data_IF_676423934598
#
_entry.id   IF_676423934598
#
_cell.length_a   1.000
_cell.length_b   1.000
_cell.length_c   1.000
_cell.angle_alpha   90.00
_cell.angle_beta   90.00
_cell.angle_gamma   90.00
#
_symmetry.space_group_name_H-M   'P 1'
#
loop_
_entity.id
_entity.type
_entity.pdbx_description
1 polymer ?
#
# COMPACT_ATOMS: atom_id res chain seq x y z
N UNK A 1 -27.30 -42.86 13.17
CA UNK A 1 -26.22 -43.16 12.07
C UNK A 1 -24.91 -44.28 12.15
N UNK A 2 -25.21 -45.12 12.42
CA UNK A 2 -23.99 -46.36 13.03
C UNK A 2 -22.42 -46.03 12.12
N UNK A 3 -21.29 -46.00 13.04
CA UNK A 3 -20.12 -45.46 12.60
C UNK A 3 -19.58 -45.89 11.09
N UNK A 4 -19.59 -47.02 10.68
CA UNK A 4 -19.33 -47.39 9.44
C UNK A 4 -20.10 -46.88 7.81
N UNK A 5 -21.53 -46.49 8.62
CA UNK A 5 -21.90 -45.80 7.37
C UNK A 5 -21.24 -44.30 6.87
N UNK A 6 -21.21 -43.50 8.33
CA UNK A 6 -19.97 -42.61 7.88
C UNK A 6 -19.00 -42.41 6.96
N UNK A 7 -18.07 -43.29 7.52
CA UNK A 7 -16.97 -43.85 6.91
C UNK A 7 -17.34 -44.43 5.79
N UNK A 8 -18.26 -45.03 5.12
CA UNK A 8 -18.36 -45.25 3.85
C UNK A 8 -19.11 -43.96 3.00
N UNK A 9 -19.35 -43.50 3.61
CA UNK A 9 -20.08 -41.98 2.43
C UNK A 9 -18.76 -40.98 2.64
N UNK A 10 -17.90 -40.87 3.79
CA UNK A 10 -16.96 -39.64 3.47
C UNK A 10 -15.84 -40.44 2.71
N UNK A 11 -15.70 -41.21 2.84
CA UNK A 11 -14.05 -41.60 1.40
C UNK A 11 -14.73 -40.64 0.08
N UNK A 12 -15.23 -41.33 -0.33
CA UNK A 12 -16.16 -41.03 -1.80
C UNK A 12 -16.27 -39.50 -1.68
N UNK A 13 -16.67 -39.21 -1.11
CA UNK A 13 -16.33 -37.47 -0.60
C UNK A 13 -15.63 -36.98 -0.96
N UNK A 14 -14.59 -37.46 0.00
CA UNK A 14 -13.22 -36.89 -0.12
C UNK A 14 -12.52 -37.18 -1.29
N UNK A 15 -12.65 -38.18 -1.90
CA UNK A 15 -11.89 -38.97 -3.55
C UNK A 15 -12.37 -38.01 -4.16
N UNK A 16 -13.74 -37.37 -4.23
CA UNK A 16 -14.42 -36.30 -5.06
C UNK A 16 -13.76 -34.48 -4.84
N UNK A 17 -13.64 -34.74 -3.39
CA UNK A 17 -13.63 -33.15 -3.08
C UNK A 17 -11.78 -32.93 -3.11
N UNK A 18 -11.43 -34.01 -2.88
CA UNK A 18 -9.45 -33.58 -2.90
C UNK A 18 -9.36 -32.92 -4.31
N UNK A 19 -9.66 -33.16 -5.32
CA UNK A 19 -9.30 -32.87 -6.98
C UNK A 19 -9.43 -31.66 -6.93
N UNK A 20 -10.84 -31.00 -6.42
CA UNK A 20 -11.42 -29.51 -6.22
C UNK A 20 -10.91 -28.77 -5.31
N UNK A 21 -10.42 -29.15 -4.45
CA UNK A 21 -9.40 -28.51 -3.32
C UNK A 21 -7.84 -28.46 -3.67
N UNK A 22 -7.63 -28.85 -4.51
CA UNK A 22 -6.11 -28.91 -4.88
C UNK A 22 -5.94 -28.49 -5.90
N UNK A 23 -7.20 -28.02 -6.94
CA UNK A 23 -7.77 -27.30 -7.92
C UNK A 23 -7.63 -25.76 -7.13
N UNK A 24 -8.91 -26.02 -6.53
CA UNK A 24 -8.61 -24.10 -5.72
C UNK A 24 -7.19 -23.96 -4.81
N UNK A 25 -6.88 -24.67 -4.23
CA UNK A 25 -5.42 -24.18 -3.71
C UNK A 25 -4.31 -23.63 -4.63
N UNK A 26 -4.01 -24.61 -5.96
CA UNK A 26 -3.30 -24.55 -6.51
C UNK A 26 -3.37 -23.13 -7.67
N UNK A 27 -4.76 -22.52 -7.97
CA UNK A 27 -5.18 -21.22 -8.90
C UNK A 27 -4.73 -20.18 -7.61
N UNK A 28 -5.22 -20.63 -6.48
CA UNK A 28 -4.41 -19.15 -5.64
C UNK A 28 -3.59 -19.30 -5.07
N UNK A 29 -2.53 -20.50 -5.22
CA UNK A 29 -1.20 -19.93 -5.11
C UNK A 29 -0.29 -19.42 -6.38
N UNK A 30 -0.90 -19.93 -7.34
CA UNK A 30 -0.68 -19.26 -8.77
C UNK A 30 -0.91 -17.90 -8.72
N UNK A 31 -1.99 -17.16 -7.91
CA UNK A 31 -2.49 -16.05 -8.33
C UNK A 31 -1.59 -15.11 -7.58
N UNK A 32 -1.20 -15.73 -5.99
CA UNK A 32 -0.46 -14.87 -5.30
C UNK A 32 0.92 -14.74 -5.79
N UNK A 33 1.51 -16.33 -6.29
CA UNK A 33 3.07 -15.84 -7.22
C UNK A 33 3.26 -14.62 -8.40
N UNK A 34 1.70 -14.37 -8.81
CA UNK A 34 1.75 -13.73 -10.05
C UNK A 34 1.47 -11.98 -9.83
N UNK A 35 0.68 -12.01 -8.28
CA UNK A 35 1.21 -10.55 -7.34
C UNK A 35 2.25 -10.35 -6.76
N UNK A 36 3.38 -11.20 -6.47
CA UNK A 36 3.99 -10.94 -5.92
C UNK A 36 5.14 -10.60 -7.16
N UNK A 37 5.18 -11.29 -8.35
CA UNK A 37 6.03 -10.99 -9.16
C UNK A 37 5.79 -9.76 -9.78
N UNK A 38 4.14 -9.15 -10.16
CA UNK A 38 4.11 -8.39 -10.74
C UNK A 38 4.09 -6.88 -9.51
N UNK A 39 3.94 -6.90 -8.52
CA UNK A 39 4.99 -6.59 -7.28
C UNK A 39 6.18 -5.83 -7.85
N UNK A 40 6.92 -6.87 -7.58
CA UNK A 40 7.80 -6.77 -8.05
C UNK A 40 9.06 -6.03 -9.64
N UNK A 41 8.11 -6.24 -10.09
CA UNK A 41 8.40 -5.53 -11.30
C UNK A 41 7.95 -3.97 -11.34
N UNK A 42 6.65 -3.72 -10.43
CA UNK A 42 6.28 -2.75 -10.20
C UNK A 42 7.70 -1.68 -9.20
N UNK A 43 8.14 -1.97 -8.32
CA UNK A 43 9.40 -1.82 -7.31
C UNK A 43 10.36 -1.42 -8.36
N UNK A 44 10.57 -2.68 -9.21
CA UNK A 44 11.78 -1.91 -10.30
C UNK A 44 11.67 -0.94 -11.12
N UNK A 45 10.35 -0.71 -11.91
CA UNK A 45 10.11 0.37 -12.45
C UNK A 45 10.36 1.83 -11.81
N UNK A 46 9.67 1.61 -10.29
CA UNK A 46 9.72 2.61 -9.24
C UNK A 46 11.11 3.26 -9.44
N UNK A 47 12.61 2.36 -9.24
CA UNK A 47 13.78 2.92 -8.77
C UNK A 47 14.04 3.23 -10.20
N UNK A 48 13.96 2.67 -11.05
CA UNK A 48 14.64 3.03 -12.53
C UNK A 48 13.65 4.65 -12.85
N UNK A 49 12.15 4.72 -12.76
CA UNK A 49 12.03 6.18 -13.24
C UNK A 49 11.71 6.69 -12.16
N UNK A 50 11.62 6.50 -10.77
CA UNK A 50 11.13 7.82 -9.99
C UNK A 50 12.57 7.45 -9.36
N UNK A 51 13.02 6.56 -8.80
CA UNK A 51 13.94 6.88 -7.58
C UNK A 51 15.41 7.21 -8.26
N UNK A 52 15.37 6.85 -8.96
CA UNK A 52 16.63 7.52 -9.98
C UNK A 52 16.87 9.57 -10.52
N UNK A 53 15.27 9.68 -10.41
CA UNK A 53 14.64 10.78 -10.83
C UNK A 53 14.84 11.91 -9.13
N UNK A 54 15.50 11.16 -7.73
CA UNK A 54 14.69 11.65 -6.78
C UNK A 54 13.21 11.56 -6.40
N UNK A 55 12.19 10.81 -7.11
CA UNK A 55 11.02 10.50 -6.69
C UNK A 55 11.12 8.83 -5.64
N UNK A 56 10.17 9.70 -4.48
CA UNK A 56 10.71 8.51 -3.86
C UNK A 56 8.77 8.17 -2.68
N UNK A 57 8.23 9.19 -2.70
CA UNK A 57 7.24 9.03 -2.10
C UNK A 57 5.60 8.96 -3.06
N UNK A 58 5.03 8.29 -2.76
CA UNK A 58 3.64 8.81 -3.44
C UNK A 58 2.35 8.50 -1.83
N UNK A 59 1.81 9.79 -2.14
CA UNK A 59 1.05 10.00 -1.41
C UNK A 59 -0.53 10.09 -1.99
N UNK A 60 -1.45 9.38 -1.54
CA UNK A 60 -2.80 9.56 -1.72
C UNK A 60 -3.76 9.78 -1.02
N UNK A 61 -4.61 10.89 -0.86
CA UNK A 61 -5.25 11.18 0.05
C UNK A 61 -6.64 11.74 -0.94
N UNK A 62 -7.82 12.50 0.22
CA UNK A 62 -9.01 13.08 -0.50
C UNK A 62 -9.36 14.13 -0.01
N UNK A 63 -9.96 15.16 -0.46
CA UNK A 63 -10.74 16.28 -0.01
C UNK A 63 -11.58 16.34 1.06
N UNK A 64 -11.58 15.28 1.97
CA UNK A 64 -12.21 15.34 2.97
C UNK A 64 -11.91 16.23 4.44
N UNK A 65 -13.13 17.03 4.67
CA UNK A 65 -13.12 18.04 5.94
C UNK A 65 -12.44 17.39 6.68
N UNK A 66 -12.42 15.95 6.97
CA UNK A 66 -11.64 15.58 8.42
C UNK A 66 -10.64 15.38 8.73
N UNK A 67 -9.42 15.20 7.43
CA UNK A 67 -8.18 14.97 7.44
C UNK A 67 -7.57 15.99 6.13
N UNK A 68 -8.19 16.38 5.37
CA UNK A 68 -7.33 17.58 4.35
C UNK A 68 -6.51 18.59 5.04
N UNK A 69 -7.61 19.46 5.60
CA UNK A 69 -6.37 20.54 6.11
C UNK A 69 -5.50 20.18 6.76
N UNK A 70 -5.25 18.80 7.70
CA UNK A 70 -4.42 18.41 8.46
C UNK A 70 -3.08 17.78 8.02
N UNK A 71 -3.40 16.96 6.18
CA UNK A 71 -2.70 16.67 5.45
C UNK A 71 -2.11 17.53 4.63
N UNK A 72 -2.18 19.28 4.23
CA UNK A 72 -2.17 19.90 3.47
C UNK A 72 -0.74 20.76 4.47
N UNK A 73 -1.22 21.07 5.79
CA UNK A 73 -0.72 21.83 6.58
C UNK A 73 0.36 20.74 7.20
N UNK A 74 0.52 19.53 7.74
CA UNK A 74 1.38 18.69 8.79
C UNK A 74 1.72 17.87 7.51
N UNK A 75 1.20 17.33 6.51
CA UNK A 75 1.93 16.01 5.65
C UNK A 75 2.91 16.65 4.44
N UNK A 76 2.04 17.44 3.78
CA UNK A 76 2.80 17.70 2.61
C UNK A 76 3.84 19.05 2.57
N UNK A 77 3.32 19.58 3.37
CA UNK A 77 4.36 20.83 3.90
C UNK A 77 5.97 20.19 3.91
N UNK A 78 5.87 18.69 4.89
CA UNK A 78 7.18 17.78 5.20
C UNK A 78 7.57 17.10 4.02
N UNK A 79 6.77 16.97 3.28
CA UNK A 79 7.18 15.68 2.57
C UNK A 79 7.89 16.34 1.11
N UNK A 80 9.06 15.65 0.46
CA UNK A 80 9.50 15.87 -0.46
C UNK A 80 9.07 16.49 -1.84
N UNK A 81 9.53 17.61 -1.95
CA UNK A 81 8.97 18.68 -2.94
C UNK A 81 8.61 17.65 -4.55
N UNK A 82 9.52 16.55 -4.88
CA UNK A 82 9.31 15.31 -5.69
C UNK A 82 8.09 14.51 -5.53
N UNK A 83 7.41 14.83 -4.49
CA UNK A 83 6.48 13.63 -4.26
C UNK A 83 5.34 13.44 -5.02
N UNK A 84 4.72 12.20 -5.21
CA UNK A 84 3.64 12.01 -6.37
C UNK A 84 2.37 12.01 -5.42
N UNK A 85 1.89 13.11 -5.77
CA UNK A 85 0.15 13.34 -5.22
C UNK A 85 -0.84 12.55 -6.18
N UNK A 86 -2.03 11.86 -4.78
CA UNK A 86 -3.00 11.26 -5.99
C UNK A 86 -4.08 11.70 -5.27
N UNK A 87 -5.05 12.56 -5.59
CA UNK A 87 -6.41 12.82 -5.34
C UNK A 87 -7.61 12.41 -6.01
N UNK A 88 -8.16 11.29 -4.45
CA UNK A 88 -9.12 9.95 -4.61
C UNK A 88 -10.33 10.62 -4.88
N UNK A 89 -10.75 12.28 -4.37
CA UNK A 89 -11.86 12.81 -5.16
C UNK A 89 -11.56 12.99 -6.29
N UNK A 90 -10.62 12.59 -6.97
CA UNK A 90 -10.56 13.05 -8.46
C UNK A 90 -10.34 11.42 -9.22
N UNK A 91 -10.83 10.57 -8.45
CA UNK A 91 -9.92 9.26 -9.39
C UNK A 91 -10.53 8.50 -10.27
N UNK A 92 -12.21 9.13 -10.61
CA UNK A 92 -13.04 9.08 -11.60
C UNK A 92 -11.82 9.45 -13.04
N UNK A 93 -11.50 10.85 -12.94
CA UNK A 93 -10.15 11.06 -14.35
C UNK A 93 -8.52 10.39 -14.54
N UNK A 94 -8.65 9.44 -13.55
CA UNK A 94 -7.54 8.92 -13.79
C UNK A 94 -7.26 7.99 -14.67
N UNK A 95 -6.23 8.07 -15.17
CA UNK A 95 -5.69 6.81 -16.21
C UNK A 95 -5.00 5.92 -15.50
N UNK A 96 -5.54 4.80 -15.48
CA UNK A 96 -5.17 3.55 -14.81
C UNK A 96 -3.97 2.86 -15.58
N UNK A 97 -3.42 3.21 -16.60
CA UNK A 97 -2.16 2.89 -16.98
C UNK A 97 -0.89 3.82 -16.15
N UNK A 98 -1.30 4.37 -15.80
CA UNK A 98 -0.29 5.86 -15.33
C UNK A 98 0.82 5.03 -14.09
N UNK A 99 1.38 5.22 -14.03
CA UNK A 99 2.29 4.44 -12.70
C UNK A 99 1.97 4.88 -11.12
N UNK A 100 1.72 6.43 -10.85
CA UNK A 100 1.21 6.21 -10.00
C UNK A 100 -0.01 5.07 -9.50
N UNK A 101 -0.86 5.41 -10.58
CA UNK A 101 -2.50 4.34 -10.06
C UNK A 101 -1.65 2.76 -10.24
N UNK A 102 -0.94 2.83 -10.71
CA UNK A 102 -1.35 1.39 -10.60
C UNK A 102 -0.33 0.78 -9.20
N UNK A 103 0.95 1.86 -8.54
CA UNK A 103 1.28 1.74 -7.46
C UNK A 103 0.21 1.99 -6.35
N UNK A 104 -0.62 2.86 -6.25
CA UNK A 104 -1.63 3.26 -5.68
C UNK A 104 -2.66 1.59 -5.66
N UNK A 105 -3.36 1.29 -6.71
CA UNK A 105 -3.70 -0.14 -6.83
C UNK A 105 -3.54 -1.20 -6.59
N UNK A 106 -1.99 -1.39 -6.32
CA UNK A 106 -1.21 -2.71 -5.64
C UNK A 106 -0.38 -2.56 -4.34
N UNK A 107 -0.40 -1.46 -4.04
CA UNK A 107 -0.09 -1.44 -2.49
C UNK A 107 -0.53 -0.92 -1.36
N UNK A 108 -2.14 -0.17 -1.87
CA UNK A 108 -2.88 0.36 -1.08
C UNK A 108 -3.45 -0.77 -1.17
N UNK A 109 -4.17 -2.24 -1.14
CA UNK A 109 -5.02 -3.12 -1.09
C UNK A 109 -6.38 -2.27 -1.02
N UNK A 110 -7.16 -3.34 -0.28
CA UNK A 110 -8.69 -3.22 -0.53
C UNK A 110 -9.06 -2.05 0.81
N UNK A 111 -8.53 -1.87 1.68
CA UNK A 111 -8.99 -1.74 3.26
C UNK A 111 -7.67 -0.38 3.77
N UNK A 112 -8.39 0.82 3.80
CA UNK A 112 -7.69 1.50 4.71
C UNK A 112 -6.65 2.40 4.03
N UNK A 113 -7.07 2.38 2.61
CA UNK A 113 -6.60 2.73 1.39
C UNK A 113 -6.34 4.23 1.39
N UNK A 114 -7.02 5.25 1.88
CA UNK A 114 -6.85 6.83 2.02
C UNK A 114 -7.65 7.27 3.37
N UNK A 115 -6.50 8.35 4.21
CA UNK A 115 -4.99 8.68 3.05
C UNK A 115 -3.81 7.38 3.66
N UNK A 116 -3.46 7.41 2.36
CA UNK A 116 -1.89 6.63 2.72
C UNK A 116 -0.64 7.43 1.93
N UNK A 117 0.13 6.87 2.35
CA UNK A 117 1.60 7.30 1.65
C UNK A 117 2.64 6.33 1.63
N UNK A 118 2.98 5.62 0.54
CA UNK A 118 3.72 4.85 -0.03
C UNK A 118 4.87 5.34 -0.08
N UNK A 119 6.54 4.65 0.28
CA UNK A 119 7.51 5.08 0.12
C UNK A 119 8.42 3.96 -0.68
N UNK A 120 9.13 4.79 -1.38
CA UNK A 120 10.04 3.37 -1.98
C UNK A 120 11.46 4.04 -2.21
N UNK A 121 11.97 3.00 -1.58
CA UNK A 121 13.70 2.76 -1.44
C UNK A 121 14.07 1.83 -2.57
N UNK A 122 15.71 2.46 -3.06
CA UNK A 122 15.77 1.53 -4.02
C UNK A 122 16.21 0.03 -3.43
N UNK A 123 16.07 -0.87 -3.79
CA UNK A 123 16.33 -2.61 -3.81
C UNK A 123 15.64 -2.62 -2.67
N UNK A 124 14.46 -2.16 -1.43
CA UNK A 124 13.93 -2.71 -1.32
C UNK A 124 11.90 -2.53 -1.37
N UNK A 125 11.51 -3.73 -0.87
CA UNK A 125 9.62 -3.31 -0.62
C UNK A 125 9.50 -2.05 -0.42
N UNK A 126 8.05 -1.54 -1.45
CA UNK A 126 7.58 -0.48 -1.08
C UNK A 126 7.21 -0.29 0.92
N UNK A 127 7.11 0.48 1.14
CA UNK A 127 6.87 0.98 2.21
C UNK A 127 5.22 1.82 2.37
N UNK A 128 4.25 1.07 2.84
CA UNK A 128 3.16 1.71 3.36
C UNK A 128 2.90 2.30 4.45
N UNK A 129 2.32 3.38 4.75
CA UNK A 129 2.12 4.32 6.17
C UNK A 129 0.34 4.76 6.09
N UNK A 130 -0.14 4.58 6.67
CA UNK A 130 -1.76 4.46 6.43
C UNK A 130 -2.64 5.31 7.37
N UNK A 131 -3.17 6.16 7.30
CA UNK A 131 -3.79 7.15 8.29
C UNK A 131 -5.29 6.88 8.49
N UNK A 132 -5.99 6.33 7.59
CA UNK A 132 -7.14 6.28 8.15
C UNK A 132 -7.94 6.24 9.47
N UNK A 133 -7.38 5.10 9.58
CA UNK A 133 -7.39 4.37 11.31
C UNK A 133 -6.79 5.57 11.99
N UNK A 134 -5.80 6.05 12.25
CA UNK A 134 -5.22 6.85 13.10
C UNK A 134 -6.35 8.61 12.79
N UNK A 135 -6.66 8.70 11.64
CA UNK A 135 -7.57 10.38 11.97
C UNK A 135 -9.05 9.67 12.09
N UNK A 136 -9.65 8.29 12.12
CA UNK A 136 -10.55 8.27 12.99
C UNK A 136 -10.73 8.18 14.35
N UNK A 137 -9.53 7.61 14.83
CA UNK A 137 -9.00 7.65 16.37
C UNK A 137 -9.06 8.80 16.67
N UNK A 138 -8.34 9.99 15.81
CA UNK A 138 -8.11 11.46 16.07
C UNK A 138 -9.63 12.18 16.30
N UNK A 139 -10.68 12.12 15.49
CA UNK A 139 -11.56 12.51 15.59
C UNK A 139 -12.73 11.97 17.05
N UNK A 140 -12.00 10.55 17.43
CA UNK A 140 -12.86 10.05 18.56
C UNK A 140 -11.95 10.74 20.16
N UNK A 141 -11.33 12.03 19.66
CA UNK A 141 -10.06 12.36 21.19
C UNK A 141 -8.94 11.85 21.06
N UNK A 142 -8.63 10.97 20.21
CA UNK A 142 -7.08 10.09 20.60
C UNK A 142 -5.85 10.59 19.48
N UNK A 143 -5.70 11.41 19.65
CA UNK A 143 -4.64 12.22 18.66
C UNK A 143 -3.20 11.39 18.57
N UNK A 144 -2.58 10.79 19.58
CA UNK A 144 -1.83 9.82 19.95
C UNK A 144 -1.61 8.94 18.38
N UNK A 145 -2.33 8.17 18.17
CA UNK A 145 -2.19 7.57 16.99
C UNK A 145 -1.84 8.17 15.80
N UNK A 146 -2.30 8.95 15.68
CA UNK A 146 -2.03 9.88 14.28
C UNK A 146 -0.36 10.95 14.61
N UNK A 147 -0.50 11.32 16.01
CA UNK A 147 1.25 11.79 16.03
C UNK A 147 2.27 10.50 15.53
N UNK A 148 2.28 8.73 15.97
CA UNK A 148 2.56 8.14 15.81
C UNK A 148 2.77 7.82 14.42
N UNK A 149 1.98 7.29 13.59
CA UNK A 149 2.08 7.37 12.29
C UNK A 149 2.77 8.56 11.46
N UNK A 150 2.45 9.34 11.38
CA UNK A 150 3.09 10.86 11.30
C UNK A 150 4.55 10.62 11.39
N UNK A 151 5.16 10.25 12.97
CA UNK A 151 6.36 10.24 13.51
C UNK A 151 6.92 9.08 12.65
N UNK A 152 6.91 7.87 12.34
CA UNK A 152 6.94 6.87 12.03
C UNK A 152 7.09 7.03 10.30
N UNK A 153 6.24 8.09 9.60
CA UNK A 153 6.79 7.78 8.44
C UNK A 153 7.64 9.02 7.98
N UNK A 154 8.09 10.26 9.03
CA UNK A 154 9.01 10.64 8.57
C UNK A 154 10.53 10.40 9.33
N UNK A 155 10.45 9.95 10.52
CA UNK A 155 11.69 8.61 10.43
C UNK A 155 11.99 7.49 9.88
N UNK A 156 11.39 6.84 9.09
CA UNK A 156 11.60 6.27 7.85
C UNK A 156 12.28 6.85 6.80
N UNK A 157 11.11 8.11 5.98
CA UNK A 157 12.12 9.23 5.53
C UNK A 157 13.60 9.58 5.66
N UNK A 158 13.82 10.19 7.26
CA UNK A 158 14.75 10.75 7.34
C UNK A 158 15.97 9.49 7.70
N UNK A 159 15.61 8.13 8.11
CA UNK A 159 16.77 6.91 8.07
C UNK A 159 17.15 6.64 6.68
N UNK A 160 16.43 7.00 5.81
CA UNK A 160 16.55 6.81 3.68
C UNK A 160 17.03 7.76 3.17
N UNK A 161 17.23 9.04 4.32
CA UNK A 161 17.34 10.32 3.27
C UNK A 161 16.42 11.15 2.21
N UNK A 162 15.55 10.60 2.83
CA UNK A 162 14.38 10.99 1.25
C UNK A 162 13.85 11.86 2.03
N UNK A 163 14.31 13.69 1.53
CA UNK A 163 13.78 14.69 1.81
C UNK A 163 14.92 15.19 2.53
N UNK A 164 16.44 14.98 3.24
CA UNK A 164 17.01 16.55 3.53
C UNK A 164 17.62 16.70 2.06
N UNK A 165 16.96 17.76 2.17
CA UNK A 165 17.59 18.99 1.30
C UNK A 165 19.46 19.71 0.91
N UNK A 166 19.77 18.49 2.18
CA UNK A 166 21.11 18.88 2.11
C UNK A 166 22.25 17.54 1.09
N UNK A 167 21.31 16.87 0.34
CA UNK A 167 22.01 16.27 -0.50
C UNK A 167 21.15 16.46 -1.74
N UNK A 168 21.11 17.38 -2.42
CA UNK A 168 20.34 17.97 -3.51
C UNK A 168 21.62 18.59 -4.39
N UNK A 169 22.39 18.81 -3.81
CA UNK A 169 23.29 19.74 -4.70
C UNK A 169 24.96 19.13 -5.18
N UNK A 170 24.78 18.98 -6.54
CA UNK A 170 26.07 18.56 -6.84
C UNK A 170 26.67 19.92 -7.23
N UNK A 171 28.03 19.92 -6.25
CA UNK A 171 28.64 21.29 -6.61
C UNK A 171 29.32 21.21 -8.03
#
# INVERSE_FOLDING_TARGET
MPRYLRILIAIPLLVILLPILLLVVGVWLLYRVVCLLYGLLLNVVVWICWCARGRYVLLVYSESPHWHDYIEEHIITRLPRSTAILNWSQRRSWNSGTLPVQLFSHFAGDREFNPIVIVFVPLRWAKTFRFWQPFRDHKHGKSQPLEDESRRLFSYLSQHSIGDASLQRPQ
#
